data_IF_540185663499
#
_entry.id   IF_540185663499
#
_cell.length_a   1.000
_cell.length_b   1.000
_cell.length_c   1.000
_cell.angle_alpha   90.00
_cell.angle_beta   90.00
_cell.angle_gamma   90.00
#
_symmetry.space_group_name_H-M   'P 1'
#
loop_
_entity.id
_entity.type
_entity.pdbx_description
1 polymer ?
#
# COMPACT_ATOMS: atom_id res chain seq x y z
N UNK A 1 -19.53 0.81 -6.44
CA UNK A 1 -20.83 0.15 -6.15
C UNK A 1 -20.58 -1.16 -5.39
N UNK A 2 -20.37 -2.23 -6.11
CA UNK A 2 -20.12 -3.55 -5.44
C UNK A 2 -18.81 -4.16 -5.95
N UNK A 3 -18.42 -5.29 -5.41
CA UNK A 3 -17.15 -5.96 -5.85
C UNK A 3 -15.97 -4.98 -5.79
N UNK A 4 -15.28 -4.94 -4.68
CA UNK A 4 -14.11 -4.01 -4.55
C UNK A 4 -13.00 -4.41 -5.53
N UNK A 5 -12.97 -5.65 -5.94
CA UNK A 5 -11.91 -6.11 -6.90
C UNK A 5 -11.93 -5.26 -8.17
N UNK A 6 -13.05 -4.66 -8.49
CA UNK A 6 -13.13 -3.81 -9.72
C UNK A 6 -12.12 -2.67 -9.65
N UNK A 7 -12.38 -1.69 -8.82
CA UNK A 7 -11.45 -0.54 -8.69
C UNK A 7 -10.49 -0.77 -7.51
N UNK A 8 -9.61 -1.73 -7.63
CA UNK A 8 -8.64 -2.02 -6.53
C UNK A 8 -7.46 -2.83 -7.06
N UNK A 9 -6.28 -2.27 -7.03
CA UNK A 9 -5.08 -3.00 -7.53
C UNK A 9 -3.94 -2.92 -6.50
N UNK A 10 -2.75 -3.27 -6.90
CA UNK A 10 -1.59 -3.23 -5.95
C UNK A 10 -0.77 -1.96 -6.19
N UNK A 11 0.36 -1.84 -5.53
CA UNK A 11 1.22 -0.63 -5.71
C UNK A 11 2.68 -0.97 -5.40
N UNK A 12 3.60 -0.20 -5.91
CA UNK A 12 5.04 -0.47 -5.66
C UNK A 12 5.52 0.42 -4.49
N UNK A 13 6.77 0.32 -4.12
CA UNK A 13 7.31 1.16 -3.00
C UNK A 13 8.52 1.96 -3.49
N UNK A 14 8.56 3.23 -3.20
CA UNK A 14 9.71 4.07 -3.65
C UNK A 14 10.80 4.10 -2.58
N UNK A 15 10.55 4.77 -1.49
CA UNK A 15 11.57 4.84 -0.40
C UNK A 15 11.20 3.89 0.74
N UNK A 16 12.09 3.73 1.69
CA UNK A 16 11.80 2.81 2.84
C UNK A 16 10.90 3.49 3.87
N UNK A 17 10.20 2.72 4.66
CA UNK A 17 9.29 3.30 5.68
C UNK A 17 8.85 2.19 6.66
N UNK A 18 9.55 2.04 7.75
CA UNK A 18 9.20 0.98 8.74
C UNK A 18 8.04 1.46 9.64
N UNK A 19 7.41 0.53 10.33
CA UNK A 19 6.28 0.89 11.22
C UNK A 19 6.77 1.68 12.44
N UNK A 20 5.88 2.32 13.14
CA UNK A 20 6.28 3.10 14.35
C UNK A 20 5.67 2.46 15.60
N UNK A 21 4.40 2.17 15.55
CA UNK A 21 3.73 1.53 16.72
C UNK A 21 3.04 0.24 16.29
N UNK A 22 2.19 0.32 15.31
CA UNK A 22 1.47 -0.90 14.82
C UNK A 22 0.71 -0.59 13.53
N UNK A 23 0.10 0.56 13.45
CA UNK A 23 -0.66 0.94 12.22
C UNK A 23 0.23 0.96 11.00
N UNK A 24 1.25 1.78 11.04
CA UNK A 24 2.16 1.93 9.87
C UNK A 24 2.60 0.56 9.30
N UNK A 25 2.65 0.45 8.00
CA UNK A 25 3.06 -0.84 7.37
C UNK A 25 4.55 -0.80 7.05
N UNK A 26 5.23 -1.91 7.18
CA UNK A 26 6.70 -1.93 6.90
C UNK A 26 6.97 -1.88 5.40
N UNK A 27 7.01 -0.70 4.83
CA UNK A 27 7.28 -0.57 3.38
C UNK A 27 8.78 -0.70 3.11
N UNK A 28 9.21 -0.39 1.91
CA UNK A 28 10.65 -0.51 1.56
C UNK A 28 10.90 0.15 0.20
N UNK A 29 11.97 -0.22 -0.46
CA UNK A 29 12.27 0.37 -1.79
C UNK A 29 12.32 -0.73 -2.86
N UNK A 30 11.48 -0.63 -3.86
CA UNK A 30 11.45 -1.67 -4.93
C UNK A 30 10.38 -2.71 -4.62
N UNK A 31 9.99 -2.84 -3.37
CA UNK A 31 8.95 -3.84 -3.01
C UNK A 31 7.57 -3.29 -3.37
N UNK A 32 6.57 -4.13 -3.41
CA UNK A 32 5.19 -3.64 -3.76
C UNK A 32 4.20 -4.18 -2.72
N UNK A 33 3.03 -3.60 -2.64
CA UNK A 33 2.04 -4.06 -1.61
C UNK A 33 0.66 -4.28 -2.23
N UNK A 34 -0.33 -4.45 -1.38
CA UNK A 34 -1.72 -4.66 -1.87
C UNK A 34 -2.63 -3.58 -1.27
N UNK A 35 -3.32 -2.85 -2.11
CA UNK A 35 -4.21 -1.76 -1.60
C UNK A 35 -5.61 -2.30 -1.30
N UNK A 36 -6.13 -1.96 -0.15
CA UNK A 36 -7.50 -2.41 0.23
C UNK A 36 -8.45 -1.20 0.32
N UNK A 37 -7.91 -0.01 0.52
CA UNK A 37 -8.77 1.20 0.62
C UNK A 37 -8.35 2.25 -0.42
N UNK A 38 -8.76 3.48 -0.21
CA UNK A 38 -8.42 4.59 -1.15
C UNK A 38 -9.11 5.85 -0.63
N UNK A 39 -9.03 6.05 0.66
CA UNK A 39 -9.69 7.23 1.29
C UNK A 39 -9.25 8.53 0.62
N UNK A 40 -9.62 9.65 1.20
CA UNK A 40 -9.23 10.96 0.62
C UNK A 40 -7.87 11.41 1.16
N UNK A 41 -7.02 10.50 1.58
CA UNK A 41 -5.68 10.93 2.10
C UNK A 41 -4.55 10.07 1.51
N UNK A 42 -3.34 10.61 1.52
CA UNK A 42 -2.18 9.87 0.96
C UNK A 42 -1.98 8.52 1.67
N UNK A 43 -2.19 8.48 2.96
CA UNK A 43 -1.99 7.20 3.71
C UNK A 43 -3.19 6.28 3.51
N UNK A 44 -2.96 5.08 3.05
CA UNK A 44 -4.07 4.12 2.82
C UNK A 44 -4.00 2.98 3.84
N UNK A 45 -4.66 1.89 3.56
CA UNK A 45 -4.61 0.70 4.45
C UNK A 45 -4.26 -0.49 3.56
N UNK A 46 -3.03 -0.57 3.13
CA UNK A 46 -2.60 -1.67 2.22
C UNK A 46 -1.75 -2.69 2.97
N UNK A 47 -1.68 -3.91 2.47
CA UNK A 47 -0.86 -4.95 3.15
C UNK A 47 0.39 -5.28 2.33
N UNK A 48 1.37 -5.86 2.96
CA UNK A 48 2.62 -6.21 2.23
C UNK A 48 2.60 -7.70 1.84
N UNK A 49 3.75 -8.31 1.71
CA UNK A 49 3.80 -9.76 1.34
C UNK A 49 3.94 -10.62 2.60
N UNK A 50 3.31 -10.22 3.68
CA UNK A 50 3.39 -11.01 4.94
C UNK A 50 2.00 -11.16 5.58
N UNK A 51 0.95 -10.98 4.81
CA UNK A 51 -0.42 -11.11 5.38
C UNK A 51 -0.63 -10.07 6.48
N UNK A 52 0.02 -8.94 6.38
CA UNK A 52 -0.13 -7.88 7.42
C UNK A 52 -0.62 -6.58 6.78
N UNK A 53 -1.49 -5.87 7.45
CA UNK A 53 -2.01 -4.58 6.89
C UNK A 53 -1.46 -3.40 7.68
N UNK A 54 -1.35 -2.26 7.05
CA UNK A 54 -0.82 -1.06 7.76
C UNK A 54 -1.06 0.16 6.89
N UNK A 55 -0.26 1.19 7.03
CA UNK A 55 -0.48 2.40 6.19
C UNK A 55 0.54 2.49 5.05
N UNK A 56 0.13 3.06 3.95
CA UNK A 56 1.02 3.20 2.76
C UNK A 56 0.85 4.62 2.15
N UNK A 57 1.81 5.51 2.35
CA UNK A 57 1.69 6.87 1.77
C UNK A 57 1.60 6.79 0.25
N UNK A 58 0.58 7.38 -0.33
CA UNK A 58 0.41 7.34 -1.82
C UNK A 58 1.68 7.82 -2.53
N UNK A 59 2.27 8.89 -2.06
CA UNK A 59 3.51 9.41 -2.71
C UNK A 59 4.63 8.37 -2.62
N UNK A 60 4.72 7.71 -1.50
CA UNK A 60 5.79 6.69 -1.30
C UNK A 60 5.59 5.49 -2.24
N UNK A 61 4.37 5.07 -2.45
CA UNK A 61 4.13 3.89 -3.35
C UNK A 61 3.58 4.34 -4.71
N UNK A 62 3.52 3.43 -5.64
CA UNK A 62 2.99 3.76 -7.00
C UNK A 62 2.23 2.54 -7.55
N UNK A 63 2.45 2.15 -8.79
CA UNK A 63 1.72 0.96 -9.34
C UNK A 63 2.51 -0.32 -9.07
N UNK A 64 1.85 -1.36 -8.65
CA UNK A 64 2.55 -2.66 -8.36
C UNK A 64 3.46 -3.07 -9.52
N UNK A 65 3.04 -2.83 -10.73
CA UNK A 65 3.88 -3.21 -11.91
C UNK A 65 3.81 -2.13 -12.99
N UNK A 66 4.85 -1.99 -13.77
CA UNK A 66 4.85 -0.95 -14.85
C UNK A 66 5.42 -1.54 -16.14
N UNK A 67 4.59 -1.68 -17.15
CA UNK A 67 5.07 -2.25 -18.45
C UNK A 67 5.65 -1.14 -19.33
#
# INVERSE_FOLDING_TARGET
>A
GSMSTSELKKVVALYDYMPMNANDLQLRKGDEYFILEESNLPWWRARDKNGQEGYIPSNYVTEAEDS
#
